data_IF_779036250982
#
_entry.id   IF_779036250982
#
_cell.length_a   1.000
_cell.length_b   1.000
_cell.length_c   1.000
_cell.angle_alpha   90.00
_cell.angle_beta   90.00
_cell.angle_gamma   90.00
#
_symmetry.space_group_name_H-M   'P 1'
#
loop_
_entity.id
_entity.type
_entity.pdbx_description
1 polymer ?
#
# COMPACT_ATOMS: atom_id res chain seq x y z
N UNK A 1 3.65 11.18 -29.96
CA UNK A 1 2.53 11.75 -29.32
C UNK A 1 2.07 10.58 -28.70
N UNK A 2 1.55 9.08 -29.61
CA UNK A 2 0.67 7.84 -28.98
C UNK A 2 1.71 7.25 -28.07
N UNK A 3 2.80 7.37 -27.89
CA UNK A 3 3.73 6.65 -26.79
C UNK A 3 3.41 7.48 -25.65
N UNK A 4 3.28 9.32 -25.45
CA UNK A 4 3.37 9.82 -24.16
C UNK A 4 2.20 9.59 -23.68
N UNK A 5 0.94 9.82 -24.28
CA UNK A 5 -0.62 9.35 -24.02
C UNK A 5 -0.77 7.44 -23.49
N UNK A 6 0.20 6.53 -23.87
CA UNK A 6 0.76 5.31 -23.24
C UNK A 6 0.76 5.42 -21.81
N UNK A 7 2.06 5.81 -21.81
CA UNK A 7 2.57 6.47 -20.36
C UNK A 7 1.89 7.33 -19.21
N UNK A 8 1.27 8.39 -19.82
CA UNK A 8 0.56 8.60 -19.03
C UNK A 8 -0.74 7.90 -18.39
N UNK A 9 -1.35 7.22 -19.29
CA UNK A 9 -2.13 6.33 -19.13
C UNK A 9 -1.44 5.08 -17.55
N UNK A 10 -0.95 4.93 -18.40
CA UNK A 10 0.17 3.39 -17.41
C UNK A 10 0.36 3.73 -16.25
N UNK A 11 0.93 5.39 -16.30
CA UNK A 11 0.94 6.10 -14.84
C UNK A 11 0.21 6.38 -14.14
N UNK A 12 -1.96 6.70 -14.70
CA UNK A 12 -2.29 6.93 -13.76
C UNK A 12 -2.80 5.19 -13.50
N UNK A 13 -3.27 4.39 -14.06
CA UNK A 13 -3.47 3.22 -14.01
C UNK A 13 -3.13 2.71 -12.50
N UNK A 14 -1.52 3.18 -12.55
CA UNK A 14 -0.73 2.76 -11.28
C UNK A 14 -1.39 3.27 -9.91
N UNK A 15 -1.51 5.10 -10.12
CA UNK A 15 -1.87 5.85 -9.07
C UNK A 15 -3.50 5.63 -8.91
N UNK A 16 -4.30 5.19 -9.42
CA UNK A 16 -5.69 4.78 -9.01
C UNK A 16 -6.19 3.60 -8.66
N UNK A 17 -5.11 2.51 -8.43
CA UNK A 17 -5.06 1.51 -7.64
C UNK A 17 -3.90 1.76 -6.07
N UNK A 18 -3.53 2.54 -6.02
CA UNK A 18 -2.87 2.79 -5.04
C UNK A 18 -3.50 4.13 -4.22
N UNK A 19 -4.06 5.16 -4.70
CA UNK A 19 -4.48 6.24 -3.93
C UNK A 19 -5.78 6.15 -2.83
N UNK A 20 -7.09 5.32 -3.15
CA UNK A 20 -7.47 4.89 -2.02
C UNK A 20 -6.92 4.02 -0.05
N UNK A 21 -6.14 3.34 -1.09
CA UNK A 21 -5.44 1.95 -0.15
C UNK A 21 -4.44 3.14 0.84
N UNK A 22 -2.85 3.86 0.39
CA UNK A 22 -2.14 4.32 1.04
C UNK A 22 -2.52 5.80 0.98
N UNK A 23 -3.27 6.83 0.62
CA UNK A 23 -3.54 7.75 1.24
C UNK A 23 -4.78 8.27 1.88
N UNK A 24 -6.05 7.07 1.19
CA UNK A 24 -7.31 7.46 2.29
C UNK A 24 -6.98 6.79 3.07
N UNK A 25 -6.93 5.25 3.17
CA UNK A 25 -7.41 4.17 4.32
C UNK A 25 -5.95 3.87 4.97
N UNK A 26 -4.76 4.03 4.89
CA UNK A 26 -3.94 4.41 5.65
C UNK A 26 -3.21 5.62 6.33
N UNK A 27 -4.12 6.76 5.57
CA UNK A 27 -3.65 7.98 6.24
C UNK A 27 -2.55 8.25 5.47
N UNK A 28 -1.67 8.14 5.16
CA UNK A 28 -0.03 8.15 4.48
C UNK A 28 0.08 9.86 4.14
N UNK A 29 -0.62 10.43 3.81
CA UNK A 29 -0.41 11.83 3.23
C UNK A 29 -0.74 12.56 4.71
N UNK A 30 -1.29 12.38 5.70
CA UNK A 30 -1.25 12.75 6.93
C UNK A 30 0.32 12.73 7.95
N UNK A 31 0.73 11.56 7.29
CA UNK A 31 2.04 11.80 8.12
C UNK A 31 2.87 12.74 7.63
N UNK A 32 3.22 13.53 8.01
CA UNK A 32 4.48 14.58 7.89
C UNK A 32 5.21 14.77 8.77
N UNK A 33 6.64 13.81 8.28
CA UNK A 33 7.76 13.79 8.84
C UNK A 33 8.92 14.67 8.40
N UNK A 34 9.21 15.63 9.94
CA UNK A 34 9.79 16.50 9.32
C UNK A 34 11.96 16.13 9.55
N UNK A 35 11.97 14.98 9.33
CA UNK A 35 13.22 14.41 8.98
C UNK A 35 13.25 13.93 7.85
N UNK A 36 14.63 14.65 6.72
CA UNK A 36 15.14 13.95 5.59
C UNK A 36 15.10 12.37 5.40
N UNK A 37 14.25 12.07 4.23
CA UNK A 37 14.79 10.83 3.94
C UNK A 37 13.71 9.64 5.01
N UNK A 38 12.95 10.14 6.12
CA UNK A 38 12.12 9.24 6.33
C UNK A 38 10.44 8.83 5.68
N UNK A 39 10.59 10.15 5.01
CA UNK A 39 8.81 9.68 3.79
C UNK A 39 9.40 8.94 3.28
N UNK A 40 10.42 8.72 2.34
CA UNK A 40 11.23 7.30 1.42
C UNK A 40 11.16 5.81 2.27
N UNK A 41 11.67 5.87 3.64
CA UNK A 41 11.87 4.84 4.13
C UNK A 41 9.67 4.42 4.86
N UNK A 42 8.98 5.26 4.95
CA UNK A 42 7.48 4.95 5.13
C UNK A 42 6.90 4.85 3.97
N UNK A 43 7.03 4.95 3.01
CA UNK A 43 6.39 4.64 1.61
C UNK A 43 7.26 3.23 1.01
N UNK A 44 8.14 3.04 1.42
CA UNK A 44 9.17 1.78 1.23
C UNK A 44 8.26 0.66 2.33
N UNK A 45 8.27 1.04 3.24
CA UNK A 45 7.24 -0.08 4.48
C UNK A 45 6.00 -0.14 3.88
N UNK A 46 4.86 0.79 3.83
CA UNK A 46 3.67 0.71 2.86
C UNK A 46 3.74 -0.25 1.89
N UNK A 47 4.88 0.25 0.94
CA UNK A 47 4.97 -0.62 -0.37
C UNK A 47 5.07 -2.46 0.11
N UNK A 48 6.24 -2.59 1.19
CA UNK A 48 6.16 -3.92 1.52
C UNK A 48 4.56 -4.68 2.03
N UNK A 49 4.60 -3.81 3.05
CA UNK A 49 3.09 -4.51 3.55
C UNK A 49 1.85 -4.72 2.57
N UNK A 50 1.92 -3.47 1.67
CA UNK A 50 0.92 -3.92 0.21
C UNK A 50 1.40 -4.92 0.09
N UNK A 51 2.43 -5.13 -0.46
CA UNK A 51 3.14 -6.20 -1.64
C UNK A 51 2.80 -7.49 -0.88
N UNK A 52 2.96 -7.58 0.39
CA UNK A 52 2.62 -8.95 1.45
C UNK A 52 1.41 -9.32 1.68
N UNK A 53 0.35 -8.08 1.28
CA UNK A 53 -1.08 -8.28 1.45
C UNK A 53 -1.28 -9.40 0.02
N UNK A 54 -1.02 -8.81 -1.04
CA UNK A 54 -1.30 -9.08 -2.22
C UNK A 54 -1.10 -9.81 -3.05
N UNK A 55 0.14 -11.07 -1.91
CA UNK A 55 0.91 -11.92 -2.46
C UNK A 55 0.50 -12.62 -1.12
N UNK A 56 0.07 -12.88 -0.35
CA UNK A 56 -0.22 -13.68 0.81
C UNK A 56 -1.92 -13.92 1.30
N UNK A 57 -2.34 -12.91 1.00
CA UNK A 57 -4.10 -12.75 1.75
C UNK A 57 -4.85 -13.46 1.03
N UNK A 58 -5.67 -13.72 1.20
CA UNK A 58 -6.93 -14.33 0.05
C UNK A 58 -7.13 -13.05 -0.95
N UNK A 59 -6.96 -13.42 -1.94
CA UNK A 59 -7.25 -12.58 -3.23
C UNK A 59 -8.82 -12.16 -3.80
N UNK A 60 -9.58 -13.39 -2.56
CA UNK A 60 -11.29 -12.73 -2.68
C UNK A 60 -11.61 -11.65 -1.68
N UNK A 61 -10.56 -11.63 -0.96
CA UNK A 61 -10.85 -10.65 0.08
C UNK A 61 -10.06 -9.09 -0.22
N UNK A 62 -10.75 -7.79 -0.38
CA UNK A 62 -9.99 -6.76 -0.60
C UNK A 62 -9.04 -6.74 0.53
N UNK A 63 -7.99 -6.01 0.12
CA UNK A 63 -6.36 -5.82 0.63
C UNK A 63 -6.96 -4.92 2.09
N UNK A 64 -7.89 -3.94 2.00
CA UNK A 64 -8.29 -3.31 3.02
C UNK A 64 -9.17 -4.12 3.74
N UNK A 65 -9.87 -5.03 3.85
CA UNK A 65 -10.44 -6.20 4.93
C UNK A 65 -9.53 -6.73 5.72
N UNK A 66 -8.55 -7.30 4.75
CA UNK A 66 -7.49 -8.16 5.47
C UNK A 66 -6.20 -7.68 6.14
N UNK A 67 -6.15 -5.71 5.96
CA UNK A 67 -5.62 -5.18 6.84
C UNK A 67 -6.08 -4.74 7.98
N UNK A 68 -7.32 -4.51 7.86
CA UNK A 68 -8.40 -4.11 8.68
C UNK A 68 -8.64 -5.46 9.98
N UNK A 69 -8.37 -6.64 9.44
CA UNK A 69 -8.16 -7.81 10.07
C UNK A 69 -7.66 -7.63 11.20
N UNK A 70 -6.43 -7.73 10.92
CA UNK A 70 -4.70 -7.59 11.39
C UNK A 70 -4.99 -6.77 12.91
N UNK A 71 -6.01 -5.60 12.74
CA UNK A 71 -6.41 -4.82 14.11
C UNK A 71 -5.62 -4.44 15.48
N UNK A 72 -4.50 -3.65 14.71
CA UNK A 72 -3.23 -3.61 15.35
C UNK A 72 -2.77 -4.79 15.96
N UNK A 73 -2.78 -6.09 15.78
CA UNK A 73 -2.39 -7.16 16.64
C UNK A 73 -0.79 -7.58 16.06
N UNK A 74 -0.48 -7.44 16.25
CA UNK A 74 1.22 -8.17 15.50
C UNK A 74 1.33 -9.40 15.79
N UNK A 75 0.84 -9.76 16.60
CA UNK A 75 0.69 -11.34 15.90
C UNK A 75 -0.13 -11.80 14.99
N UNK A 76 -1.09 -11.25 14.43
CA UNK A 76 -2.06 -11.50 13.53
C UNK A 76 -1.41 -11.20 12.26
N UNK A 77 -0.25 -9.97 12.16
CA UNK A 77 -0.01 -9.48 10.83
C UNK A 77 1.34 -10.19 10.91
N UNK A 78 2.11 -11.04 12.13
CA UNK A 78 2.99 -11.69 11.69
C UNK A 78 2.96 -12.63 11.18
N UNK A 79 1.69 -13.82 11.54
CA UNK A 79 1.20 -14.87 10.57
C UNK A 79 0.74 -14.54 9.60
N UNK A 80 0.76 -13.52 8.64
CA UNK A 80 0.75 -13.39 7.28
C UNK A 80 2.03 -13.42 6.81
N UNK A 81 2.89 -13.22 7.52
CA UNK A 81 4.49 -13.35 7.19
C UNK A 81 4.72 -15.01 6.96
N UNK A 82 4.42 -15.60 7.56
CA UNK A 82 4.85 -17.20 8.07
C UNK A 82 3.96 -17.74 6.65
N UNK A 83 3.05 -16.96 6.84
CA UNK A 83 1.66 -18.06 5.75
C UNK A 83 1.76 -18.50 4.10
#
# INVERSE_FOLDING_TARGET
AADLLRYVRDHWRIENGLHFLKDRWWDEDRHHTRRPGLSACLAAINNAALSIHRLRSDPQVPVRAAADYIAWNPAIGLRLLNS
#
